data_IF_419720254946
#
_entry.id   IF_419720254946
#
_cell.length_a   1.000
_cell.length_b   1.000
_cell.length_c   1.000
_cell.angle_alpha   90.00
_cell.angle_beta   90.00
_cell.angle_gamma   90.00
#
_symmetry.space_group_name_H-M   'P 1'
#
loop_
_entity.id
_entity.type
_entity.pdbx_description
1 polymer ?
#
# COMPACT_ATOMS: atom_id res chain seq x y z
N UNK A 1 -45.94 -28.57 8.16
CA UNK A 1 -44.62 -29.46 9.37
C UNK A 1 -43.55 -28.92 8.97
N UNK A 2 -43.56 -27.88 8.55
CA UNK A 2 -41.95 -27.60 8.30
C UNK A 2 -40.76 -27.62 8.84
N UNK A 3 -39.90 -29.12 9.01
CA UNK A 3 -38.65 -29.20 9.68
C UNK A 3 -37.82 -28.06 9.02
N UNK A 4 -37.71 -26.77 10.55
CA UNK A 4 -36.25 -26.23 9.77
C UNK A 4 -34.53 -26.99 10.20
N UNK A 5 -33.73 -26.97 9.87
CA UNK A 5 -32.64 -27.66 10.06
C UNK A 5 -31.66 -26.35 10.17
N UNK A 6 -31.79 -26.51 11.65
CA UNK A 6 -30.73 -25.66 12.53
C UNK A 6 -29.46 -25.93 12.07
N UNK A 7 -28.46 -25.17 11.30
CA UNK A 7 -27.00 -25.57 11.03
C UNK A 7 -26.41 -25.22 11.65
N UNK A 8 -26.26 -25.85 13.03
CA UNK A 8 -24.95 -25.39 13.45
C UNK A 8 -23.41 -25.06 13.38
N UNK A 9 -23.03 -23.43 13.19
CA UNK A 9 -21.70 -23.22 13.01
C UNK A 9 -20.63 -23.65 14.59
N UNK A 10 -20.13 -24.82 13.92
CA UNK A 10 -19.17 -25.15 15.33
C UNK A 10 -17.91 -23.73 14.98
N UNK A 11 -17.71 -23.40 16.89
CA UNK A 11 -17.39 -22.89 16.78
C UNK A 11 -15.65 -22.44 16.14
N UNK A 12 -15.51 -21.51 15.71
CA UNK A 12 -13.98 -21.66 15.44
C UNK A 12 -13.45 -20.90 16.73
N UNK A 13 -12.49 -21.44 17.10
CA UNK A 13 -11.77 -21.17 18.49
C UNK A 13 -10.95 -19.64 18.40
N UNK A 14 -11.06 -18.37 18.70
CA UNK A 14 -10.66 -17.44 18.48
C UNK A 14 -8.48 -17.63 19.06
N UNK A 15 -7.69 -18.03 17.92
CA UNK A 15 -6.16 -17.81 18.32
C UNK A 15 -5.75 -16.28 19.01
N UNK A 16 -4.79 -16.36 19.78
CA UNK A 16 -4.77 -15.15 20.65
C UNK A 16 -4.44 -14.10 19.54
N UNK A 17 -4.82 -13.18 19.61
CA UNK A 17 -4.97 -12.13 18.91
C UNK A 17 -3.28 -11.14 19.45
N UNK A 18 -2.72 -11.33 18.61
CA UNK A 18 -1.41 -10.72 18.89
C UNK A 18 -1.78 -9.42 18.67
N UNK A 19 -1.92 -8.40 20.16
CA UNK A 19 -2.32 -7.02 19.98
C UNK A 19 -1.08 -6.19 19.61
N UNK A 20 -1.00 -5.92 18.15
CA UNK A 20 -0.11 -5.38 17.49
C UNK A 20 -0.59 -3.86 17.91
N UNK A 21 0.59 -3.52 18.88
CA UNK A 21 0.71 -2.23 19.53
C UNK A 21 0.80 -1.58 18.24
N UNK A 22 0.14 -0.62 18.65
CA UNK A 22 -0.47 0.56 17.72
C UNK A 22 0.82 0.81 16.95
N UNK A 23 0.76 0.59 15.86
CA UNK A 23 2.34 1.25 14.83
C UNK A 23 2.37 2.75 14.65
N UNK A 24 1.39 3.69 15.32
CA UNK A 24 1.44 4.76 15.33
C UNK A 24 1.47 5.11 16.81
N UNK A 25 1.87 4.69 17.55
CA UNK A 25 2.06 4.59 18.93
C UNK A 25 3.98 4.73 19.14
N UNK A 26 4.53 3.53 18.22
CA UNK A 26 5.79 3.36 18.18
C UNK A 26 6.01 4.47 17.05
N UNK A 27 5.70 4.69 16.36
CA UNK A 27 5.97 5.77 15.57
C UNK A 27 5.77 7.82 16.38
N UNK A 28 4.69 7.67 16.75
CA UNK A 28 4.35 8.62 17.66
C UNK A 28 5.47 9.54 19.24
N UNK A 29 6.12 8.15 19.49
CA UNK A 29 7.40 7.53 20.48
C UNK A 29 8.60 8.19 19.90
N UNK A 30 8.59 7.95 18.89
CA UNK A 30 10.08 8.26 17.80
C UNK A 30 9.76 9.97 17.15
N UNK A 31 8.79 10.14 16.70
CA UNK A 31 8.65 11.67 16.81
C UNK A 31 8.94 12.44 17.96
N UNK A 32 8.21 12.31 19.29
CA UNK A 32 8.47 12.66 20.29
C UNK A 32 9.68 12.37 20.83
N UNK A 33 10.53 11.62 20.77
CA UNK A 33 11.85 11.38 20.99
C UNK A 33 12.98 11.72 20.20
N UNK A 34 12.29 11.78 18.75
CA UNK A 34 13.36 12.34 17.54
C UNK A 34 13.12 13.88 17.02
N UNK A 35 12.25 14.56 16.91
CA UNK A 35 11.74 15.84 16.98
C UNK A 35 12.34 16.93 17.86
N UNK A 36 12.92 16.28 18.74
CA UNK A 36 14.03 17.34 20.00
C UNK A 36 15.16 17.40 19.02
N UNK A 37 15.36 18.42 18.03
CA UNK A 37 16.85 18.25 17.24
C UNK A 37 17.80 18.36 18.26
N UNK A 38 18.95 17.28 18.08
CA UNK A 38 20.12 18.04 19.15
C UNK A 38 20.91 18.89 19.19
N UNK A 39 20.23 20.00 17.61
CA UNK A 39 20.69 20.89 17.30
C UNK A 39 20.20 22.48 18.08
N UNK A 40 18.29 22.09 18.25
CA UNK A 40 17.68 22.99 18.90
C UNK A 40 17.85 22.76 20.35
N UNK A 41 18.48 21.70 21.15
CA UNK A 41 18.53 21.72 22.23
C UNK A 41 19.72 22.11 22.82
N UNK A 42 20.56 22.01 22.22
CA UNK A 42 21.93 22.75 21.96
C UNK A 42 21.66 24.16 22.20
N UNK A 43 20.69 24.65 21.71
CA UNK A 43 20.53 26.48 21.28
C UNK A 43 20.41 26.89 22.39
N UNK A 44 18.65 25.77 22.82
CA UNK A 44 18.35 26.78 24.65
C UNK A 44 19.16 26.23 25.29
N UNK A 45 20.02 24.89 25.49
CA UNK A 45 21.00 24.95 26.75
C UNK A 45 22.07 26.58 26.50
N UNK A 46 22.18 26.70 25.60
CA UNK A 46 23.38 28.15 25.36
C UNK A 46 22.41 29.21 25.41
N UNK A 47 21.30 29.32 25.43
CA UNK A 47 20.22 30.57 25.90
C UNK A 47 20.24 30.89 26.89
N UNK A 48 19.89 29.44 27.67
CA UNK A 48 19.67 29.40 29.21
C UNK A 48 21.47 29.70 29.73
N UNK A 49 22.19 29.30 29.62
CA UNK A 49 23.74 29.95 30.17
C UNK A 49 24.08 31.05 30.01
N UNK A 50 23.52 32.03 29.11
CA UNK A 50 23.68 33.25 28.84
C UNK A 50 22.58 34.42 29.61
N UNK A 51 21.51 33.43 30.16
CA UNK A 51 20.55 34.35 30.58
C UNK A 51 20.93 34.20 31.97
N UNK A 52 21.64 33.24 32.33
CA UNK A 52 22.30 33.17 34.25
C UNK A 52 23.48 33.99 34.32
N UNK A 53 24.40 33.80 33.51
CA UNK A 53 25.31 35.16 33.22
C UNK A 53 25.12 36.55 33.41
N UNK A 54 24.01 36.57 32.67
CA UNK A 54 23.60 38.05 32.56
C UNK A 54 22.88 38.75 33.99
N UNK A 55 22.09 37.48 34.52
CA UNK A 55 21.75 38.23 36.13
C UNK A 55 23.04 37.89 37.37
N UNK A 56 23.95 37.02 37.11
CA UNK A 56 24.98 37.16 37.94
C UNK A 56 26.47 38.61 37.46
N UNK A 57 25.97 38.77 36.56
CA UNK A 57 26.67 40.25 36.35
C UNK A 57 25.96 40.97 36.88
N UNK A 58 24.63 41.67 36.85
CA UNK A 58 23.64 42.47 37.40
C UNK A 58 23.97 42.37 39.15
N UNK A 59 24.13 40.97 39.48
CA UNK A 59 24.12 41.45 40.70
C UNK A 59 25.73 41.48 41.26
N UNK A 60 26.33 41.48 40.65
CA UNK A 60 28.07 41.76 40.46
C UNK A 60 27.75 43.51 40.75
N UNK A 61 27.42 44.08 39.48
CA UNK A 61 27.27 45.60 39.44
C UNK A 61 26.58 45.97 40.87
N UNK A 62 25.35 45.78 41.37
CA UNK A 62 24.55 46.52 42.29
C UNK A 62 25.68 46.26 43.99
N UNK A 63 26.33 45.56 43.95
CA UNK A 63 28.02 45.47 44.73
C UNK A 63 29.21 46.50 44.75
N UNK A 64 29.37 47.16 43.63
CA UNK A 64 29.82 48.31 43.18
C UNK A 64 29.83 49.70 43.40
N UNK A 65 30.30 50.41 44.39
CA UNK A 65 30.05 52.19 44.56
C UNK A 65 30.92 52.45 43.24
N UNK A 66 30.08 52.48 42.30
CA UNK A 66 30.78 53.05 41.15
C UNK A 66 30.53 54.40 41.18
N UNK A 67 31.96 54.73 40.03
CA UNK A 67 31.79 57.17 40.35
C UNK A 67 30.47 57.24 39.14
N UNK A 68 30.29 58.21 39.33
CA UNK A 68 29.87 58.98 38.25
C UNK A 68 29.93 58.49 36.73
N UNK A 69 30.86 59.16 36.62
CA UNK A 69 31.80 58.69 34.93
C UNK A 69 31.54 57.30 34.82
N UNK A 70 32.13 56.00 35.70
CA UNK A 70 32.06 55.10 35.25
C UNK A 70 30.81 54.35 35.11
N UNK A 71 29.65 54.74 35.92
CA UNK A 71 28.25 55.16 35.51
C UNK A 71 27.85 55.11 34.14
N UNK A 72 28.17 56.08 33.51
CA UNK A 72 27.74 56.53 32.14
C UNK A 72 28.81 56.13 31.31
N UNK A 73 30.08 55.25 31.73
CA UNK A 73 30.32 54.65 30.54
C UNK A 73 29.54 53.10 30.31
N UNK A 74 28.86 52.30 31.92
CA UNK A 74 28.39 51.22 31.79
C UNK A 74 26.86 51.39 31.38
N UNK A 75 26.39 52.44 31.20
CA UNK A 75 24.98 52.71 31.18
C UNK A 75 25.59 52.77 29.17
N UNK A 76 26.59 53.52 28.88
CA UNK A 76 26.58 53.52 27.18
C UNK A 76 26.91 52.21 26.44
N UNK A 77 27.41 51.35 27.42
CA UNK A 77 28.04 49.86 27.08
C UNK A 77 26.48 48.97 26.97
N UNK A 78 25.62 49.19 27.85
CA UNK A 78 24.55 49.09 28.24
C UNK A 78 23.25 49.15 27.26
N UNK A 79 23.41 50.39 26.50
CA UNK A 79 22.36 50.34 25.32
C UNK A 79 23.16 49.93 24.09
N UNK A 80 24.60 49.89 23.70
CA UNK A 80 25.43 49.67 22.95
C UNK A 80 24.48 47.79 22.37
N UNK A 81 24.59 47.00 23.94
CA UNK A 81 24.47 45.78 23.80
C UNK A 81 23.25 45.35 23.96
N UNK A 82 22.05 46.75 24.26
CA UNK A 82 20.58 46.42 24.18
C UNK A 82 20.12 46.48 22.38
N UNK A 83 20.80 47.11 21.76
CA UNK A 83 20.67 47.40 19.93
C UNK A 83 21.62 46.27 19.33
N UNK A 84 22.66 45.39 19.86
CA UNK A 84 23.10 44.27 19.33
C UNK A 84 21.84 43.09 19.94
N UNK A 85 21.28 42.97 21.01
CA UNK A 85 20.50 42.18 21.32
C UNK A 85 18.81 42.10 20.29
N UNK A 86 18.55 43.32 20.35
CA UNK A 86 17.77 43.60 19.26
C UNK A 86 17.54 42.46 17.90
N UNK A 87 18.65 43.00 17.83
CA UNK A 87 19.68 42.23 16.10
C UNK A 87 19.43 40.98 16.04
N UNK A 88 19.74 40.69 16.87
CA UNK A 88 20.19 39.14 17.51
C UNK A 88 18.48 37.97 17.88
N UNK A 89 17.68 39.20 18.38
CA UNK A 89 16.08 38.73 18.16
C UNK A 89 15.81 38.38 16.76
N UNK A 90 15.75 39.82 16.25
CA UNK A 90 15.22 39.83 14.56
C UNK A 90 16.03 38.52 14.16
N UNK A 91 17.19 38.42 14.06
CA UNK A 91 17.36 37.33 13.55
C UNK A 91 17.62 36.10 13.78
N UNK A 92 16.69 35.72 14.80
CA UNK A 92 16.58 34.74 15.27
C UNK A 92 15.02 33.97 15.05
N UNK A 93 14.04 35.17 14.64
CA UNK A 93 12.80 35.08 13.84
C UNK A 93 13.04 34.70 12.99
N UNK A 94 13.74 35.18 12.26
CA UNK A 94 13.69 34.92 10.67
C UNK A 94 15.04 33.55 10.12
N UNK A 95 15.05 33.35 11.45
CA UNK A 95 15.50 32.01 11.09
C UNK A 95 14.41 30.88 11.62
N UNK A 96 14.00 31.41 12.74
CA UNK A 96 12.71 30.56 13.35
C UNK A 96 11.74 30.45 12.38
N UNK A 97 11.25 31.77 11.08
CA UNK A 97 10.37 31.32 10.61
C UNK A 97 10.68 30.89 8.92
N UNK A 98 11.71 30.78 8.65
CA UNK A 98 12.69 29.89 7.68
C UNK A 98 12.29 28.61 7.97
N UNK A 99 12.76 28.54 8.94
CA UNK A 99 13.01 27.02 9.80
C UNK A 99 11.17 26.33 8.99
N UNK A 100 10.29 26.88 10.03
CA UNK A 100 9.03 26.77 9.76
C UNK A 100 8.35 26.36 8.05
N UNK A 101 9.07 27.73 7.56
CA UNK A 101 8.85 27.16 6.24
C UNK A 101 9.06 26.00 5.55
N UNK A 102 10.59 26.02 5.65
CA UNK A 102 10.92 24.89 5.17
C UNK A 102 10.45 23.47 5.76
N UNK A 103 9.95 23.26 6.86
CA UNK A 103 9.63 22.39 7.30
C UNK A 103 7.91 21.58 6.64
N UNK A 104 7.45 23.26 6.42
CA UNK A 104 5.96 23.38 5.85
C UNK A 104 6.15 22.35 4.12
N UNK A 105 6.72 23.42 3.69
CA UNK A 105 6.85 22.73 2.51
C UNK A 105 7.73 20.96 2.56
N UNK A 106 8.83 20.79 3.19
CA UNK A 106 8.72 19.13 3.44
C UNK A 106 7.79 18.37 3.65
N UNK A 107 6.90 18.40 4.59
CA UNK A 107 5.84 18.35 4.52
C UNK A 107 4.62 18.03 3.46
N UNK A 108 4.62 18.95 3.03
CA UNK A 108 3.28 18.75 1.91
C UNK A 108 4.21 18.28 0.50
N UNK A 109 5.55 18.50 0.13
CA UNK A 109 5.99 17.69 -0.73
C UNK A 109 6.02 15.69 -0.69
N UNK A 110 5.77 15.40 0.76
CA UNK A 110 5.56 14.07 1.44
C UNK A 110 4.03 13.85 1.19
N UNK A 111 3.16 14.55 1.44
CA UNK A 111 1.62 14.57 1.19
C UNK A 111 1.28 14.25 -0.06
N UNK A 112 1.59 15.67 -1.05
CA UNK A 112 1.84 15.42 -2.57
C UNK A 112 2.21 13.75 -2.86
N UNK A 113 2.89 13.19 -2.30
CA UNK A 113 3.89 12.17 -3.14
C UNK A 113 2.76 10.74 -2.40
N UNK A 114 2.33 10.56 -1.46
CA UNK A 114 1.34 9.70 -0.68
C UNK A 114 0.34 9.88 -1.43
N UNK A 115 -0.57 11.13 -1.39
CA UNK A 115 -2.04 11.00 -2.19
C UNK A 115 -1.81 10.49 -3.86
N UNK A 116 -0.19 10.97 -4.31
CA UNK A 116 -0.70 10.41 -5.87
C UNK A 116 -0.46 8.98 -5.95
N UNK A 117 0.47 8.24 -5.15
CA UNK A 117 0.29 6.86 -4.86
C UNK A 117 -0.68 6.45 -4.28
N UNK A 118 -1.70 6.71 -3.84
CA UNK A 118 -3.23 6.50 -3.72
C UNK A 118 -4.26 6.55 -4.65
N UNK A 119 -4.18 7.67 -5.13
CA UNK A 119 -4.56 7.68 -6.85
C UNK A 119 -4.32 6.77 -7.74
N UNK A 120 -2.97 6.15 -7.88
CA UNK A 120 -2.43 5.28 -8.80
C UNK A 120 -2.78 3.63 -8.39
N UNK A 121 -3.41 3.68 -7.11
CA UNK A 121 -3.67 2.42 -6.40
C UNK A 121 -5.12 1.96 -6.78
N UNK A 122 -5.84 3.09 -6.98
CA UNK A 122 -7.43 3.12 -7.07
C UNK A 122 -7.75 2.75 -8.18
N UNK A 123 -6.72 3.34 -9.43
CA UNK A 123 -7.03 3.24 -10.45
C UNK A 123 -6.67 1.53 -11.13
N UNK A 124 -5.25 1.34 -10.39
CA UNK A 124 -5.06 0.03 -10.59
C UNK A 124 -6.22 -1.01 -10.32
N UNK A 125 -7.14 -0.91 -9.19
CA UNK A 125 -7.97 -1.59 -8.34
C UNK A 125 -9.21 -1.81 -9.45
N UNK A 126 -9.39 -0.18 -10.12
CA UNK A 126 -10.45 -0.28 -10.97
C UNK A 126 -10.76 -1.09 -11.83
N UNK A 127 -9.50 -1.33 -12.19
CA UNK A 127 -9.12 -1.83 -13.97
C UNK A 127 -9.03 -3.41 -13.57
N UNK A 128 -8.44 -3.69 -12.22
CA UNK A 128 -8.38 -4.96 -12.47
C UNK A 128 -9.96 -5.41 -12.33
N UNK A 129 -11.00 -4.90 -11.25
CA UNK A 129 -12.77 -4.73 -11.06
C UNK A 129 -13.13 -5.21 -12.50
N UNK A 130 -12.96 -3.93 -13.68
CA UNK A 130 -13.11 -3.95 -14.95
C UNK A 130 -12.43 -5.25 -15.49
N UNK A 131 -11.56 -5.89 -15.85
CA UNK A 131 -11.09 -7.01 -16.24
C UNK A 131 -11.75 -8.40 -15.16
N UNK A 132 -11.92 -8.87 -14.17
CA UNK A 132 -12.53 -9.36 -13.67
C UNK A 132 -14.13 -9.29 -13.57
N UNK A 133 -14.74 -8.54 -14.02
CA UNK A 133 -16.11 -8.52 -14.58
C UNK A 133 -16.09 -8.98 -16.05
N UNK A 134 -15.66 -8.60 -16.85
CA UNK A 134 -15.29 -9.20 -18.35
C UNK A 134 -14.95 -10.54 -18.08
N UNK A 135 -14.25 -10.94 -16.99
CA UNK A 135 -13.84 -12.37 -17.55
C UNK A 135 -15.15 -13.15 -16.58
N UNK A 136 -16.03 -12.72 -15.36
CA UNK A 136 -16.88 -13.42 -15.17
C UNK A 136 -18.38 -13.67 -16.26
N UNK A 137 -18.07 -12.23 -17.20
CA UNK A 137 -19.46 -12.20 -18.10
C UNK A 137 -19.00 -13.11 -19.18
N UNK A 138 -17.74 -13.27 -19.82
CA UNK A 138 -17.48 -14.16 -20.46
C UNK A 138 -17.45 -15.63 -20.03
N UNK A 139 -17.39 -16.21 -18.93
CA UNK A 139 -17.41 -17.29 -18.36
C UNK A 139 -18.71 -17.65 -18.77
N UNK A 140 -19.43 -16.71 -17.92
CA UNK A 140 -21.00 -16.54 -17.89
C UNK A 140 -21.33 -17.49 -19.13
N UNK A 141 -20.95 -16.55 -20.16
CA UNK A 141 -22.03 -16.66 -21.59
C UNK A 141 -21.15 -18.04 -22.30
N UNK A 142 -20.20 -18.38 -21.68
CA UNK A 142 -19.81 -19.60 -22.62
C UNK A 142 -20.27 -21.06 -21.64
N UNK A 143 -21.22 -20.57 -20.46
CA UNK A 143 -21.52 -21.51 -19.65
C UNK A 143 -22.79 -21.25 -19.68
N UNK A 144 -23.56 -20.62 -20.77
CA UNK A 144 -24.94 -21.03 -21.02
C UNK A 144 -25.12 -22.47 -21.37
N UNK A 145 -26.44 -22.68 -21.49
CA UNK A 145 -26.98 -23.88 -22.07
C UNK A 145 -26.95 -23.95 -23.77
N UNK A 146 -26.08 -25.10 -24.45
CA UNK A 146 -25.85 -24.62 -25.93
C UNK A 146 -24.51 -24.08 -25.97
N UNK A 147 -23.67 -23.82 -24.85
CA UNK A 147 -23.10 -23.02 -24.87
C UNK A 147 -21.74 -23.35 -25.41
N UNK A 148 -20.56 -22.54 -25.48
CA UNK A 148 -19.06 -23.62 -26.08
C UNK A 148 -18.49 -24.63 -25.04
N UNK A 149 -18.73 -24.02 -23.72
CA UNK A 149 -17.93 -25.38 -22.91
C UNK A 149 -18.80 -26.48 -22.74
N UNK A 150 -19.96 -26.15 -23.14
CA UNK A 150 -21.11 -27.79 -23.13
C UNK A 150 -21.06 -28.38 -23.93
N UNK A 151 -20.66 -27.68 -25.65
CA UNK A 151 -20.12 -28.35 -26.62
C UNK A 151 -19.09 -29.13 -26.75
N UNK A 152 -18.11 -28.30 -25.95
CA UNK A 152 -16.42 -28.90 -25.73
C UNK A 152 -16.76 -30.34 -24.94
N UNK A 153 -17.34 -30.21 -24.19
CA UNK A 153 -17.71 -31.06 -23.27
C UNK A 153 -18.38 -32.49 -24.11
N UNK A 154 -19.19 -32.39 -24.92
CA UNK A 154 -20.20 -33.12 -25.04
C UNK A 154 -18.92 -33.84 -26.79
N UNK A 155 -17.96 -33.58 -27.27
CA UNK A 155 -17.10 -33.81 -27.91
C UNK A 155 -15.88 -34.67 -27.18
N UNK A 156 -15.57 -34.30 -26.06
CA UNK A 156 -14.81 -34.67 -25.22
C UNK A 156 -15.73 -36.13 -24.77
N UNK A 157 -16.69 -36.06 -24.13
CA UNK A 157 -17.92 -37.44 -24.13
C UNK A 157 -17.60 -38.41 -25.48
N UNK A 158 -17.81 -37.70 -26.50
CA UNK A 158 -18.08 -38.39 -27.64
C UNK A 158 -16.52 -39.31 -27.64
N UNK A 159 -15.42 -38.07 -27.63
CA UNK A 159 -14.44 -39.15 -28.01
C UNK A 159 -13.75 -40.22 -26.96
N UNK A 160 -14.03 -39.91 -25.73
CA UNK A 160 -14.02 -41.16 -24.71
C UNK A 160 -14.69 -42.77 -24.66
N UNK A 161 -15.86 -42.49 -25.60
CA UNK A 161 -16.67 -43.29 -25.94
C UNK A 161 -15.63 -44.68 -27.04
N UNK A 162 -14.94 -44.09 -27.58
CA UNK A 162 -13.18 -44.85 -28.36
C UNK A 162 -13.90 -45.00 -29.92
N UNK A 163 -15.21 -44.56 -29.84
CA UNK A 163 -15.77 -44.85 -31.75
C UNK A 163 -14.70 -44.41 -32.61
N UNK A 164 -14.03 -43.79 -32.24
CA UNK A 164 -12.98 -43.09 -33.34
C UNK A 164 -11.81 -43.40 -33.04
N UNK A 165 -10.85 -43.82 -33.91
CA UNK A 165 -9.64 -43.76 -34.43
C UNK A 165 -8.15 -43.20 -34.45
N UNK A 166 -8.87 -41.95 -34.26
CA UNK A 166 -8.25 -40.75 -34.11
C UNK A 166 -8.50 -39.59 -34.00
N UNK A 167 -8.48 -38.03 -33.37
CA UNK A 167 -9.08 -37.01 -32.94
C UNK A 167 -9.06 -36.09 -33.54
N UNK A 168 -8.67 -36.04 -35.33
CA UNK A 168 -9.05 -35.85 -36.12
C UNK A 168 -10.15 -35.67 -36.90
N UNK A 169 -10.76 -37.44 -36.79
CA UNK A 169 -11.42 -37.80 -37.42
C UNK A 169 -12.96 -37.64 -36.05
N UNK A 170 -12.74 -38.14 -35.26
CA UNK A 170 -13.92 -37.66 -34.04
C UNK A 170 -14.76 -35.99 -34.39
N UNK A 171 -12.90 -35.03 -34.27
CA UNK A 171 -13.45 -33.63 -34.67
C UNK A 171 -14.33 -33.19 -36.16
N UNK A 172 -13.97 -33.78 -36.95
CA UNK A 172 -14.69 -33.97 -38.40
C UNK A 172 -15.96 -34.01 -38.17
N UNK A 173 -16.23 -35.65 -37.73
CA UNK A 173 -17.90 -36.31 -37.70
C UNK A 173 -18.31 -35.43 -36.85
N UNK A 174 -17.61 -35.17 -35.76
CA UNK A 174 -18.68 -34.27 -34.40
C UNK A 174 -18.98 -33.07 -34.44
N UNK A 175 -18.35 -32.50 -35.01
CA UNK A 175 -18.62 -30.83 -35.56
C UNK A 175 -19.39 -30.82 -36.69
N UNK A 176 -20.18 -31.89 -37.12
CA UNK A 176 -20.86 -31.29 -38.42
C UNK A 176 -22.54 -31.76 -37.31
N UNK A 177 -22.73 -32.61 -36.59
CA UNK A 177 -23.44 -32.93 -35.31
C UNK A 177 -23.86 -32.12 -34.37
N UNK A 178 -22.69 -31.32 -34.08
CA UNK A 178 -22.22 -30.43 -32.75
C UNK A 178 -22.61 -28.67 -33.74
N UNK A 179 -22.83 -28.21 -33.64
CA UNK A 179 -23.32 -26.59 -33.93
C UNK A 179 -21.89 -25.91 -33.90
N UNK A 180 -20.55 -26.42 -33.94
CA UNK A 180 -19.39 -25.73 -34.04
C UNK A 180 -18.05 -25.95 -35.03
N UNK A 181 -17.32 -25.12 -35.10
CA UNK A 181 -16.29 -25.25 -36.03
C UNK A 181 -15.46 -26.60 -36.10
N UNK A 182 -14.98 -27.22 -36.37
CA UNK A 182 -14.11 -28.34 -37.13
C UNK A 182 -12.91 -27.58 -36.26
N UNK A 183 -12.21 -26.65 -36.25
CA UNK A 183 -10.78 -26.05 -35.58
C UNK A 183 -11.26 -26.42 -34.27
N UNK A 184 -12.52 -25.90 -33.17
CA UNK A 184 -12.64 -25.58 -32.44
C UNK A 184 -13.17 -27.08 -31.61
N UNK A 185 -13.51 -28.06 -32.31
CA UNK A 185 -13.42 -28.70 -32.18
C UNK A 185 -12.30 -30.05 -32.10
N UNK A 186 -10.75 -29.86 -32.75
CA UNK A 186 -9.90 -30.37 -32.63
C UNK A 186 -8.91 -29.93 -31.47
N UNK A 187 -9.86 -28.73 -30.82
CA UNK A 187 -9.34 -27.91 -29.82
C UNK A 187 -9.88 -28.52 -28.52
N UNK A 188 -11.02 -29.06 -28.85
CA UNK A 188 -11.53 -29.21 -27.38
C UNK A 188 -10.97 -30.68 -27.13
N UNK A 189 -10.09 -31.51 -28.32
CA UNK A 189 -9.74 -32.66 -27.64
C UNK A 189 -8.56 -32.57 -27.26
N UNK A 190 -7.74 -31.63 -27.37
CA UNK A 190 -6.27 -31.21 -26.90
C UNK A 190 -6.17 -31.56 -25.92
N UNK A 191 -5.53 -32.66 -25.22
CA UNK A 191 -5.10 -32.95 -23.52
C UNK A 191 -6.39 -33.72 -23.18
N UNK A 192 -6.97 -33.97 -24.01
CA UNK A 192 -7.59 -35.37 -23.61
C UNK A 192 -7.52 -36.70 -23.29
N UNK A 193 -7.40 -37.53 -22.62
CA UNK A 193 -6.71 -38.76 -22.78
C UNK A 193 -7.40 -39.12 -23.65
N UNK A 194 -6.62 -40.70 -23.66
CA UNK A 194 -7.06 -41.59 -25.45
C UNK A 194 -7.79 -42.69 -24.35
N UNK A 195 -9.02 -43.05 -25.53
CA UNK A 195 -9.79 -43.97 -24.39
C UNK A 195 -9.56 -45.52 -24.55
N UNK A 196 -9.88 -45.86 -23.56
CA UNK A 196 -9.11 -47.38 -23.51
C UNK A 196 -10.35 -48.53 -23.55
N UNK A 197 -9.90 -49.16 -24.23
CA UNK A 197 -8.58 -49.40 -25.23
C UNK A 197 -8.12 -48.51 -26.32
N UNK A 198 -7.22 -48.00 -26.71
CA UNK A 198 -6.32 -47.58 -27.87
C UNK A 198 -6.04 -47.96 -28.75
N UNK A 199 -5.86 -47.77 -29.76
CA UNK A 199 -6.87 -47.41 -30.62
C UNK A 199 -8.37 -48.07 -30.18
N UNK A 200 -9.66 -47.71 -30.19
CA UNK A 200 -10.60 -48.55 -29.63
C UNK A 200 -11.56 -49.06 -30.82
N UNK A 201 -11.06 -48.86 -32.18
CA UNK A 201 -11.05 -49.39 -33.73
C UNK A 201 -9.19 -49.85 -33.89
N UNK A 202 -8.83 -50.27 -32.80
CA UNK A 202 -7.75 -51.61 -33.04
C UNK A 202 -8.25 -52.81 -34.26
N UNK A 203 -7.99 -52.50 -35.47
CA UNK A 203 -7.86 -53.11 -36.71
C UNK A 203 -8.77 -54.27 -36.55
N UNK A 204 -9.61 -54.76 -37.12
CA UNK A 204 -10.39 -55.95 -36.98
C UNK A 204 -9.12 -56.59 -37.68
N UNK A 205 -8.88 -57.59 -36.50
CA UNK A 205 -7.88 -58.45 -37.11
C UNK A 205 -8.61 -58.91 -38.52
N UNK A 206 -7.73 -59.03 -39.70
CA UNK A 206 -8.41 -59.91 -40.58
C UNK A 206 -8.27 -60.97 -40.07
N UNK A 207 -9.27 -61.97 -40.08
CA UNK A 207 -9.55 -63.23 -39.88
C UNK A 207 -7.96 -64.01 -40.37
#
# INVERSE_FOLDING_TARGET
>A
MSKNKDMDIAGQSGGPVREHGNEWDIIADKVEKGVANKREKRIFDEANYLADSIKEISNNIKQLNLTSDELVFMASLAIAFAGYQENLIDRLEKLKTGFLIQQTAESDARNIKIRDGLIKMAELGAKLQKRNQARVAAIALHSKPGGSHEKQEAIRARWATGNFSTRDICADEESSAIPMSRKSARNALIGTPDPDPWPAKSARKYK
#
